data_IF_325778100816
#
_entry.id   IF_325778100816
#
_cell.length_a   1.000
_cell.length_b   1.000
_cell.length_c   1.000
_cell.angle_alpha   90.00
_cell.angle_beta   90.00
_cell.angle_gamma   90.00
#
_symmetry.space_group_name_H-M   'P 1'
#
loop_
_entity.id
_entity.type
_entity.pdbx_description
1 polymer ?
#
# COMPACT_ATOMS: atom_id res chain seq x y z
N UNK A 1 -4.56 -6.16 -0.49
CA UNK A 1 -4.26 -4.82 -1.19
C UNK A 1 -5.27 -3.98 -1.17
N UNK A 2 -6.02 -4.96 -1.08
CA UNK A 2 -7.50 -3.78 -0.11
C UNK A 2 -7.01 -3.30 0.86
N UNK A 3 -6.27 -3.59 1.74
CA UNK A 3 -6.38 -3.39 3.23
C UNK A 3 -5.31 -2.13 2.54
N UNK A 4 -4.41 -1.55 1.78
CA UNK A 4 -3.68 -0.56 1.37
C UNK A 4 -4.49 0.96 1.37
N UNK A 5 -5.80 0.34 0.36
CA UNK A 5 -6.90 0.99 0.22
C UNK A 5 -7.71 1.68 0.59
N UNK A 6 -7.78 0.63 2.36
CA UNK A 6 -8.50 0.96 3.37
C UNK A 6 -7.76 1.93 4.33
N UNK A 7 -6.33 2.14 3.85
CA UNK A 7 -5.45 3.39 4.86
C UNK A 7 -6.04 4.81 4.64
N UNK A 8 -6.72 5.39 5.76
CA UNK A 8 -6.76 6.84 5.75
C UNK A 8 -5.47 7.10 5.92
N UNK A 9 -4.47 7.02 6.33
CA UNK A 9 -2.73 7.27 6.75
C UNK A 9 -2.34 6.73 5.40
N UNK A 10 -0.98 7.65 5.53
CA UNK A 10 0.07 6.81 4.91
C UNK A 10 1.30 5.51 5.81
N UNK A 11 1.15 4.55 5.32
CA UNK A 11 1.30 3.49 6.19
C UNK A 11 2.59 2.92 6.24
N UNK A 12 3.00 2.52 7.18
CA UNK A 12 4.60 1.62 7.59
C UNK A 12 4.40 0.61 7.04
N UNK A 13 5.66 -0.08 6.13
CA UNK A 13 5.37 -0.83 5.45
C UNK A 13 5.91 -2.32 6.54
N UNK A 14 7.08 -1.61 7.24
CA UNK A 14 7.31 -2.65 8.41
C UNK A 14 5.65 -3.40 9.31
N UNK A 15 4.86 -2.54 9.32
CA UNK A 15 3.83 -3.08 9.60
C UNK A 15 2.60 -3.99 9.01
N UNK A 16 3.30 -5.10 8.75
CA UNK A 16 2.54 -6.24 7.56
C UNK A 16 1.29 -6.64 8.34
N UNK A 17 0.04 -6.51 7.56
CA UNK A 17 -0.84 -6.48 7.93
C UNK A 17 -1.28 -8.31 7.73
N UNK A 18 -2.32 -8.78 9.33
CA UNK A 18 -3.05 -9.71 8.91
C UNK A 18 -3.43 -10.82 7.92
N UNK A 19 -3.76 -10.20 6.95
CA UNK A 19 -3.89 -10.35 5.84
C UNK A 19 -3.15 -11.09 4.37
N UNK A 20 -2.10 -11.20 4.84
CA UNK A 20 -1.10 -11.56 3.70
C UNK A 20 -0.28 -12.60 4.91
N UNK A 21 -0.09 -14.45 4.30
CA UNK A 21 0.28 -14.80 4.67
C UNK A 21 1.82 -15.12 4.84
N UNK A 22 2.50 -13.98 4.04
CA UNK A 22 3.96 -14.57 3.42
C UNK A 22 4.32 -13.42 3.69
N UNK A 23 5.27 -12.83 4.20
CA UNK A 23 6.40 -11.65 4.03
C UNK A 23 6.47 -11.35 2.60
N UNK A 24 7.04 -12.22 1.72
CA UNK A 24 7.65 -12.27 0.85
C UNK A 24 6.34 -11.82 -0.84
N UNK A 25 5.46 -12.72 -0.22
CA UNK A 25 4.64 -12.03 -1.10
C UNK A 25 3.68 -10.56 -0.76
N UNK A 26 4.34 -10.48 0.15
CA UNK A 26 3.63 -9.04 0.49
C UNK A 26 4.37 -8.19 -0.08
N UNK A 27 5.84 -7.92 0.32
CA UNK A 27 6.64 -7.20 -0.24
C UNK A 27 6.72 -6.96 -1.78
N UNK A 28 6.99 -9.04 -2.42
CA UNK A 28 6.77 -8.74 -3.87
C UNK A 28 5.32 -7.77 -4.23
N UNK A 29 4.00 -7.34 -4.00
CA UNK A 29 3.13 -7.03 -4.27
C UNK A 29 3.53 -5.47 -3.98
N UNK A 30 3.95 -5.14 -3.16
CA UNK A 30 4.57 -3.54 -2.95
C UNK A 30 5.40 -3.32 -3.55
N UNK A 31 6.32 -4.04 -4.27
CA UNK A 31 7.36 -3.78 -5.52
C UNK A 31 6.36 -3.62 -6.43
N UNK A 32 5.75 -4.63 -6.85
CA UNK A 32 4.63 -4.31 -8.15
C UNK A 32 4.08 -3.14 -8.09
N UNK A 33 3.51 -2.73 -7.37
CA UNK A 33 2.90 -1.55 -7.54
C UNK A 33 3.78 -0.31 -7.28
N UNK A 34 5.15 -0.13 -6.66
CA UNK A 34 5.99 0.77 -6.36
C UNK A 34 6.67 1.15 -8.36
N UNK A 35 6.75 -0.35 -8.91
CA UNK A 35 6.76 -0.07 -10.32
C UNK A 35 6.25 -0.07 -11.15
N UNK A 36 5.01 0.14 -10.76
CA UNK A 36 3.88 0.39 -11.88
C UNK A 36 3.28 2.53 -11.39
N UNK A 37 4.05 3.05 -10.27
CA UNK A 37 3.72 4.06 -9.95
C UNK A 37 2.26 3.94 -9.51
N UNK A 38 1.79 3.06 -8.57
CA UNK A 38 0.47 3.12 -8.53
C UNK A 38 0.45 3.33 -6.56
N UNK A 39 1.96 3.63 -6.19
CA UNK A 39 2.45 4.18 -4.44
C UNK A 39 3.28 5.32 -4.33
N UNK A 40 2.77 5.94 -3.70
CA UNK A 40 3.67 7.18 -2.74
C UNK A 40 4.61 6.77 -2.03
N UNK A 41 5.63 7.43 -1.90
CA UNK A 41 6.65 6.81 -1.02
C UNK A 41 6.71 8.54 -0.32
N UNK A 42 5.93 8.40 0.85
CA UNK A 42 6.05 9.59 1.63
C UNK A 42 7.46 9.58 2.56
N UNK A 43 8.58 10.42 2.51
CA UNK A 43 9.90 10.44 3.42
C UNK A 43 9.15 11.35 4.23
N UNK A 44 9.27 10.73 6.08
CA UNK A 44 9.54 11.59 6.89
C UNK A 44 10.75 11.37 7.79
N UNK A 45 11.55 12.27 7.95
CA UNK A 45 12.73 11.78 8.46
C UNK A 45 13.58 10.43 8.68
N UNK A 46 13.18 9.46 8.99
CA UNK A 46 13.77 8.31 9.52
C UNK A 46 12.72 7.05 8.62
N UNK A 47 11.29 7.01 8.15
CA UNK A 47 10.45 6.28 8.18
C UNK A 47 9.88 6.54 6.75
N UNK A 48 10.10 5.34 5.80
CA UNK A 48 9.25 5.28 5.04
C UNK A 48 7.68 5.03 4.89
N UNK A 49 6.92 5.99 4.45
CA UNK A 49 5.20 5.72 4.90
C UNK A 49 5.06 5.63 3.34
N UNK A 50 3.94 4.76 2.96
CA UNK A 50 3.32 4.14 2.02
C UNK A 50 1.88 5.07 1.69
N UNK A 51 0.98 5.12 0.45
CA UNK A 51 -0.23 5.41 0.43
C UNK A 51 -0.33 5.26 -1.04
N UNK A 52 -1.62 4.44 -2.18
CA UNK A 52 -2.08 4.79 -3.01
C UNK A 52 -2.34 6.09 -3.36
N UNK A 53 -2.07 6.15 -4.82
CA UNK A 53 -2.86 7.31 -5.76
C UNK A 53 -4.23 7.59 -5.18
N UNK A 54 -4.55 8.65 -5.48
CA UNK A 54 -6.57 9.25 -4.76
C UNK A 54 -6.70 8.55 -5.97
N UNK A 55 -6.48 8.18 -7.43
CA UNK A 55 -7.14 7.72 -7.91
C UNK A 55 -7.44 6.14 -7.97
N UNK A 56 -6.31 5.62 -7.33
CA UNK A 56 -6.00 4.01 -7.23
C UNK A 56 -7.02 3.52 -6.28
N UNK A 57 -6.83 4.23 -5.09
CA UNK A 57 -7.43 4.34 -3.70
C UNK A 57 -9.14 4.21 -4.59
N UNK A 58 -9.81 5.10 -4.91
CA UNK A 58 -10.84 5.35 -5.43
C UNK A 58 -11.25 4.12 -6.24
N UNK A 59 -10.50 4.04 -7.04
CA UNK A 59 -10.70 2.87 -8.09
C UNK A 59 -10.89 1.30 -7.23
N UNK A 60 -10.34 1.35 -6.59
CA UNK A 60 -9.96 -0.65 -5.13
C UNK A 60 -11.74 -0.09 -4.31
N UNK A 61 -11.73 0.72 -3.70
CA UNK A 61 -13.00 1.22 -3.46
C UNK A 61 -13.91 0.68 -3.88
N UNK A 62 -14.75 1.09 -5.27
CA UNK A 62 -15.03 1.05 -5.58
C UNK A 62 -15.43 -0.05 -6.47
N UNK A 63 -14.52 -0.95 -6.67
CA UNK A 63 -14.50 -2.77 -6.97
C UNK A 63 -15.07 -3.21 -5.99
N UNK A 64 -14.66 -2.75 -4.42
CA UNK A 64 -15.08 -3.72 -3.33
C UNK A 64 -16.63 -3.67 -3.23
N UNK A 65 -17.73 -3.09 -3.98
CA UNK A 65 -18.91 -3.07 -3.88
C UNK A 65 -19.38 -3.96 -4.61
#
# INVERSE_FOLDING_TARGET
>A
MLWLANQDKTVDILSKPTEFSSDNDFLRAIQSLKKRGLIQQVRNNKESYWSLEPVIKEYMKNQSR
#
